data_IF_098490639357
#
_entry.id   IF_098490639357
#
_cell.length_a   1.000
_cell.length_b   1.000
_cell.length_c   1.000
_cell.angle_alpha   90.00
_cell.angle_beta   90.00
_cell.angle_gamma   90.00
#
_symmetry.space_group_name_H-M   'P 1'
#
loop_
_entity.id
_entity.type
_entity.pdbx_description
1 polymer ?
#
# COMPACT_ATOMS: atom_id res chain seq x y z
N UNK A 1 6.34 6.64 -5.20
CA UNK A 1 6.71 6.65 -6.60
C UNK A 1 5.86 7.72 -7.70
N UNK A 2 4.41 7.78 -7.36
CA UNK A 2 3.91 8.65 -7.64
C UNK A 2 3.77 10.37 -7.75
N UNK A 3 4.80 10.62 -6.81
CA UNK A 3 5.44 12.46 -6.86
C UNK A 3 6.09 12.57 -7.87
N UNK A 4 7.31 11.79 -8.30
CA UNK A 4 7.98 11.47 -9.54
C UNK A 4 8.75 10.15 -9.86
N UNK A 5 8.26 9.50 -10.94
CA UNK A 5 8.56 8.07 -11.97
C UNK A 5 9.54 8.27 -12.46
N UNK A 6 10.12 8.94 -12.70
CA UNK A 6 11.14 9.11 -13.76
C UNK A 6 12.92 8.23 -13.43
N UNK A 7 12.89 7.73 -14.16
CA UNK A 7 13.71 5.88 -14.33
C UNK A 7 15.01 6.49 -13.54
N UNK A 8 15.64 7.89 -14.05
CA UNK A 8 16.95 7.62 -13.39
C UNK A 8 16.50 8.21 -11.96
N UNK A 9 15.55 9.18 -11.38
CA UNK A 9 15.57 8.92 -10.35
C UNK A 9 15.79 7.89 -9.42
N UNK A 10 14.43 6.93 -9.69
CA UNK A 10 13.96 5.71 -9.26
C UNK A 10 15.61 4.71 -9.20
N UNK A 11 15.92 4.54 -10.19
CA UNK A 11 17.38 3.51 -9.95
C UNK A 11 18.58 4.27 -9.50
N UNK A 12 18.25 5.46 -9.36
CA UNK A 12 19.44 6.00 -8.16
C UNK A 12 19.39 5.90 -6.53
N UNK A 13 17.56 5.58 -6.75
CA UNK A 13 17.22 5.77 -4.99
C UNK A 13 17.38 3.99 -5.07
N UNK A 14 17.21 3.31 -5.94
CA UNK A 14 17.76 1.74 -5.79
C UNK A 14 19.18 1.60 -5.13
N UNK A 15 19.57 2.38 -6.11
CA UNK A 15 21.51 2.36 -5.71
C UNK A 15 21.89 2.48 -4.91
N UNK A 16 21.32 3.56 -3.73
CA UNK A 16 21.81 4.37 -2.84
C UNK A 16 21.11 3.44 -1.96
N UNK A 17 20.63 2.76 -1.87
CA UNK A 17 20.73 1.36 -0.84
C UNK A 17 21.45 0.17 -0.68
N UNK A 18 21.77 -0.01 -1.52
CA UNK A 18 22.47 -1.13 -2.07
C UNK A 18 24.15 -1.21 -1.77
N UNK A 19 24.97 0.56 -1.32
CA UNK A 19 25.85 1.17 -0.89
C UNK A 19 26.26 0.48 0.16
N UNK A 20 25.75 0.14 1.01
CA UNK A 20 25.35 -0.16 2.90
C UNK A 20 26.10 0.66 3.79
N UNK A 21 25.70 1.97 3.54
CA UNK A 21 25.59 3.00 3.98
C UNK A 21 24.41 4.28 3.86
N UNK A 22 23.64 3.47 2.45
CA UNK A 22 22.16 4.39 2.84
C UNK A 22 21.37 4.09 3.59
N UNK A 23 20.36 4.56 4.20
CA UNK A 23 18.96 4.41 4.93
C UNK A 23 18.34 3.31 4.12
N UNK A 24 17.45 2.55 4.89
CA UNK A 24 16.61 1.43 4.13
C UNK A 24 15.29 2.66 3.48
N UNK A 25 15.12 2.27 1.74
CA UNK A 25 14.27 2.84 1.24
C UNK A 25 13.60 1.58 0.73
N UNK A 26 12.38 1.89 0.83
CA UNK A 26 11.30 0.94 0.29
C UNK A 26 10.08 1.97 -0.67
N UNK A 27 9.01 1.56 -1.31
CA UNK A 27 8.58 2.31 -2.68
C UNK A 27 6.80 2.22 -1.79
N UNK A 28 6.51 3.15 -2.02
CA UNK A 28 4.69 3.71 -1.74
C UNK A 28 4.57 3.37 -3.17
N UNK A 29 3.56 2.67 -3.63
CA UNK A 29 2.88 2.14 -4.88
C UNK A 29 1.16 2.61 -4.72
N UNK A 30 0.85 3.27 -6.29
CA UNK A 30 -0.33 3.63 -6.13
C UNK A 30 -1.06 2.69 -7.12
N UNK A 31 -0.64 2.08 -7.85
CA UNK A 31 -1.21 1.54 -8.91
C UNK A 31 -0.37 -0.03 -9.70
N UNK A 32 -0.94 -0.98 -10.26
CA UNK A 32 -0.15 -1.94 -11.02
C UNK A 32 1.05 -1.37 -12.10
N UNK A 33 0.52 -0.39 -12.67
CA UNK A 33 2.12 0.59 -13.06
C UNK A 33 2.90 0.93 -12.27
N UNK A 34 3.04 1.93 -11.44
CA UNK A 34 4.34 1.63 -10.46
C UNK A 34 4.38 0.62 -9.30
N UNK A 35 3.71 -0.41 -9.20
CA UNK A 35 4.47 -1.65 -8.94
C UNK A 35 5.57 -2.32 -9.96
N UNK A 36 5.02 -2.39 -11.06
CA UNK A 36 5.69 -3.39 -12.02
C UNK A 36 6.93 -1.81 -12.26
N UNK A 37 6.72 -0.42 -12.47
CA UNK A 37 7.75 0.18 -12.67
C UNK A 37 8.93 -0.11 -11.61
N UNK A 38 8.95 -0.48 -10.55
CA UNK A 38 9.34 -0.56 -9.07
C UNK A 38 10.15 -2.03 -9.05
N UNK A 39 9.15 -3.14 -9.42
CA UNK A 39 9.77 -4.70 -9.66
C UNK A 39 10.85 -4.00 -10.86
N UNK A 40 10.72 -3.80 -11.98
CA UNK A 40 11.81 -3.53 -13.27
C UNK A 40 12.96 -3.06 -12.49
N UNK A 41 13.40 -2.40 -11.68
CA UNK A 41 14.54 -1.76 -11.04
C UNK A 41 15.08 -2.54 -10.74
N UNK A 42 15.09 -3.87 -10.30
CA UNK A 42 15.27 -5.37 -9.76
C UNK A 42 14.87 -4.91 -8.24
N UNK A 43 13.73 -3.89 -7.85
CA UNK A 43 13.22 -3.53 -6.05
C UNK A 43 12.62 -4.92 -5.79
N UNK A 44 12.77 -5.76 -4.56
CA UNK A 44 12.14 -7.24 -3.64
C UNK A 44 10.86 -6.49 -3.66
N UNK A 45 9.73 -7.46 -3.90
CA UNK A 45 8.51 -7.02 -4.01
C UNK A 45 8.42 -7.03 -2.55
N UNK A 46 8.71 -7.45 -1.14
CA UNK A 46 8.71 -7.31 0.32
C UNK A 46 8.77 -5.48 0.71
N UNK A 47 9.68 -4.82 -0.42
CA UNK A 47 9.91 -3.50 -0.24
C UNK A 47 8.88 -2.86 -0.53
N UNK A 48 7.85 -3.21 -1.04
CA UNK A 48 6.95 -2.39 -1.61
C UNK A 48 5.29 -2.18 -0.78
N UNK A 49 4.77 -1.55 -0.68
CA UNK A 49 3.80 -1.40 -0.09
C UNK A 49 2.56 -0.54 -1.26
N UNK A 50 1.83 -0.95 -1.46
CA UNK A 50 0.56 -1.11 -2.38
C UNK A 50 -0.28 -0.15 -1.18
N UNK A 51 -0.10 1.07 -1.08
CA UNK A 51 -0.12 1.65 -0.42
C UNK A 51 -2.08 2.86 -0.97
N UNK A 52 -2.58 2.83 -1.80
CA UNK A 52 -4.17 3.21 -2.33
C UNK A 52 -4.90 2.37 -1.70
N UNK A 53 -5.62 3.26 -1.11
CA UNK A 53 -6.80 2.84 0.03
C UNK A 53 -8.00 1.88 -0.92
N UNK A 54 -7.91 1.96 -2.17
CA UNK A 54 -9.31 1.68 -3.48
C UNK A 54 -8.18 1.37 -4.51
N UNK A 55 -8.21 0.15 -4.53
CA UNK A 55 -7.90 -0.81 -5.60
C UNK A 55 -8.73 -1.52 -6.45
N UNK A 56 -8.16 -1.70 -7.91
CA UNK A 56 -8.85 -2.43 -8.85
C UNK A 56 -8.77 -3.84 -8.30
N UNK A 57 -9.83 -4.61 -8.42
CA UNK A 57 -9.52 -6.07 -8.08
C UNK A 57 -8.45 -6.23 -9.54
N UNK A 58 -7.96 -6.00 -10.53
CA UNK A 58 -6.90 -6.57 -11.68
C UNK A 58 -5.51 -6.29 -10.83
N UNK A 59 -5.52 -4.68 -10.18
CA UNK A 59 -4.39 -4.92 -9.57
C UNK A 59 -4.11 -5.39 -8.51
N UNK A 60 -4.78 -5.88 -7.65
CA UNK A 60 -4.50 -6.38 -6.23
C UNK A 60 -4.05 -7.65 -6.92
N UNK A 61 -5.02 -8.49 -7.76
CA UNK A 61 -3.97 -10.11 -8.83
C UNK A 61 -2.80 -9.57 -9.35
N UNK A 62 -2.19 -8.42 -9.59
CA UNK A 62 -1.22 -8.11 -9.91
C UNK A 62 -0.17 -8.77 -8.95
N UNK A 63 -0.73 -7.60 -7.58
CA UNK A 63 -0.03 -7.15 -6.57
C UNK A 63 0.37 -9.10 -5.67
N UNK A 64 -0.71 -9.76 -5.88
CA UNK A 64 -0.57 -11.26 -5.76
C UNK A 64 0.31 -11.82 -6.14
N UNK A 65 0.40 -11.74 -7.78
CA UNK A 65 1.16 -12.65 -8.83
C UNK A 65 2.08 -12.15 -8.62
N UNK A 66 3.30 -10.76 -8.23
CA UNK A 66 4.31 -10.41 -7.68
C UNK A 66 4.69 -10.69 -6.62
N UNK A 67 4.03 -11.33 -5.73
CA UNK A 67 4.21 -11.12 -4.34
C UNK A 67 4.44 -9.94 -3.62
N UNK A 68 4.01 -8.57 -3.67
CA UNK A 68 3.40 -7.39 -3.45
C UNK A 68 2.55 -7.43 -2.61
N UNK A 69 2.59 -7.99 -0.91
CA UNK A 69 2.11 -8.59 0.10
C UNK A 69 0.82 -7.55 0.84
N UNK A 70 1.86 -6.57 0.98
CA UNK A 70 1.43 -5.32 2.40
C UNK A 70 0.81 -4.42 1.43
N UNK A 71 -0.71 -3.81 2.01
CA UNK A 71 -1.53 -3.01 1.06
C UNK A 71 -2.22 -2.81 2.23
N UNK A 72 -2.64 -0.98 1.64
CA UNK A 72 -3.40 -0.28 2.66
C UNK A 72 -5.14 -0.75 2.36
N UNK A 73 -6.07 -0.43 3.46
CA UNK A 73 -7.62 -0.21 3.17
C UNK A 73 -8.03 0.85 4.11
N UNK A 74 -9.17 1.21 3.96
CA UNK A 74 -10.05 1.86 5.02
C UNK A 74 -11.53 1.87 4.59
N UNK A 75 -12.24 1.36 4.05
CA UNK A 75 -13.21 0.30 3.86
C UNK A 75 -13.88 -0.93 4.11
N UNK A 76 -15.40 -1.33 4.29
CA UNK A 76 -15.48 -2.72 4.09
C UNK A 76 -15.81 -2.96 2.74
N UNK A 77 -15.68 -2.38 1.85
CA UNK A 77 -15.24 -2.56 0.44
C UNK A 77 -14.37 -3.23 0.03
N UNK A 78 -13.47 -2.53 0.51
CA UNK A 78 -12.15 -2.84 -0.03
C UNK A 78 -11.59 -4.00 1.02
N UNK A 79 -11.78 -4.43 2.39
CA UNK A 79 -11.88 -5.61 2.78
C UNK A 79 -12.31 -6.68 2.11
N UNK A 80 -13.61 -6.56 1.94
CA UNK A 80 -14.17 -7.75 0.90
C UNK A 80 -13.51 -7.79 -0.23
N UNK A 81 -13.13 -7.17 -1.23
CA UNK A 81 -12.35 -7.19 -2.13
C UNK A 81 -10.95 -7.54 -1.95
N UNK A 82 -10.28 -7.26 -1.43
CA UNK A 82 -9.12 -8.03 -1.00
C UNK A 82 -9.13 -9.25 -0.67
N UNK A 83 -9.93 -9.36 0.74
CA UNK A 83 -9.88 -11.24 1.03
C UNK A 83 -10.30 -11.98 -0.23
N UNK A 84 -11.24 -11.32 -1.36
CA UNK A 84 -12.00 -12.49 -2.02
C UNK A 84 -10.41 -12.59 -3.30
N UNK A 85 -9.99 -11.33 -3.79
CA UNK A 85 -9.11 -11.81 -4.60
C UNK A 85 -7.34 -11.79 -4.26
N UNK A 86 -6.57 -11.68 -2.85
CA UNK A 86 -5.46 -11.55 -2.20
C UNK A 86 -5.84 -12.08 -1.07
N UNK A 87 -6.20 -13.43 -0.55
CA UNK A 87 -6.41 -13.30 0.97
C UNK A 87 -5.05 -13.63 1.55
N UNK A 88 -4.51 -14.31 1.47
CA UNK A 88 -2.70 -13.87 1.86
C UNK A 88 -2.40 -12.35 2.19
N UNK A 89 -2.86 -11.30 1.35
CA UNK A 89 -2.31 -10.27 1.68
C UNK A 89 -2.31 -9.42 3.35
N UNK A 90 -1.21 -8.79 3.62
CA UNK A 90 -1.23 -8.39 4.52
C UNK A 90 -2.01 -7.02 4.37
N UNK A 91 -2.80 -6.71 5.43
CA UNK A 91 -3.11 -5.00 5.14
C UNK A 91 -2.91 -4.74 6.51
N UNK A 92 -2.91 -2.84 5.96
CA UNK A 92 -2.37 -1.74 7.01
C UNK A 92 -4.23 -1.62 7.02
N UNK A 93 -4.66 -1.02 8.44
CA UNK A 93 -5.70 0.03 8.06
C UNK A 93 -5.66 1.33 8.29
N UNK A 94 -6.17 2.20 7.08
CA UNK A 94 -5.47 3.38 7.69
C UNK A 94 -6.77 4.66 8.25
N UNK A 95 -6.04 4.82 9.03
CA UNK A 95 -7.09 5.33 10.10
C UNK A 95 -6.68 7.06 9.89
N UNK A 96 -7.73 7.88 9.72
CA UNK A 96 -8.13 9.20 9.29
C UNK A 96 -7.43 10.16 11.05
N UNK A 97 -6.03 10.97 10.41
CA UNK A 97 -5.43 11.56 11.50
C UNK A 97 -6.64 13.49 11.80
N UNK A 98 -7.22 13.41 12.33
CA UNK A 98 -7.93 14.87 12.25
C UNK A 98 -7.01 16.12 12.99
N UNK A 99 -7.29 17.20 12.25
CA UNK A 99 -6.18 18.48 12.52
C UNK A 99 -4.75 18.96 12.19
N UNK A 100 -4.44 17.52 11.11
CA UNK A 100 -3.13 17.58 10.05
C UNK A 100 -3.32 19.36 9.39
N UNK A 101 -3.07 19.98 9.13
CA UNK A 101 -2.57 21.19 8.23
C UNK A 101 -2.17 20.71 6.99
N UNK A 102 -2.74 19.80 6.24
CA UNK A 102 -2.05 19.37 4.86
C UNK A 102 -1.81 20.44 3.67
N UNK A 103 -1.03 20.80 2.81
CA UNK A 103 -1.09 21.56 2.15
C UNK A 103 -2.07 21.14 0.63
N UNK A 104 -2.07 19.93 0.96
CA UNK A 104 -3.62 19.11 0.13
C UNK A 104 -4.26 18.50 0.95
N UNK A 105 -5.68 19.16 0.98
CA UNK A 105 -6.98 18.50 1.35
C UNK A 105 -6.97 16.80 1.23
N UNK A 106 -6.48 16.08 1.88
CA UNK A 106 -6.24 14.59 1.21
C UNK A 106 -7.00 14.14 2.37
N UNK A 107 -7.38 14.66 3.38
CA UNK A 107 -7.07 14.00 4.96
C UNK A 107 -9.43 13.86 4.35
N UNK A 108 -9.40 15.01 3.88
CA UNK A 108 -11.31 14.72 3.62
C UNK A 108 -11.85 13.30 2.82
N UNK A 109 -10.65 12.53 2.03
CA UNK A 109 -10.95 11.82 1.15
C UNK A 109 -10.31 10.46 0.69
N UNK A 110 -9.69 10.11 2.22
CA UNK A 110 -9.18 8.57 2.86
C UNK A 110 -9.00 8.18 4.27
N UNK A 111 -8.85 7.23 4.66
CA UNK A 111 -8.67 7.21 6.18
C UNK A 111 -10.04 6.95 7.08
N UNK A 112 -10.00 5.70 7.75
CA UNK A 112 -11.16 5.47 8.79
C UNK A 112 -11.50 6.60 10.16
N UNK A 113 -12.26 6.83 10.53
CA UNK A 113 -12.56 7.55 11.45
C UNK A 113 -12.81 6.46 12.82
N UNK A 114 -11.91 7.02 13.90
CA UNK A 114 -11.27 6.30 14.79
C UNK A 114 -12.61 5.36 15.31
N UNK A 115 -13.52 6.28 15.50
CA UNK A 115 -14.87 5.39 15.71
C UNK A 115 -15.19 4.04 14.92
N UNK A 116 -15.07 4.27 13.62
CA UNK A 116 -15.58 3.28 12.93
C UNK A 116 -13.96 2.16 12.98
N UNK A 117 -13.26 2.18 13.49
CA UNK A 117 -11.85 1.56 13.41
C UNK A 117 -12.27 0.25 13.97
N UNK A 118 -13.04 -0.47 14.93
CA UNK A 118 -13.48 -1.31 15.64
C UNK A 118 -14.52 -2.11 15.10
N UNK A 119 -15.27 -1.87 13.77
CA UNK A 119 -16.06 -2.64 13.00
C UNK A 119 -15.31 -3.46 11.75
N UNK A 120 -14.19 -2.13 11.12
CA UNK A 120 -13.46 -2.48 10.19
C UNK A 120 -12.09 -3.76 10.95
N UNK A 121 -11.88 -3.29 11.75
CA UNK A 121 -10.88 -4.44 12.83
C UNK A 121 -12.32 -6.03 13.00
N UNK A 122 -13.30 -6.13 13.56
CA UNK A 122 -13.90 -7.29 13.53
C UNK A 122 -14.27 -7.99 11.79
N UNK A 123 -14.36 -7.12 10.91
CA UNK A 123 -14.87 -7.23 9.77
C UNK A 123 -13.58 -8.07 9.21
N UNK A 124 -11.95 -7.66 9.05
CA UNK A 124 -10.42 -8.15 9.00
C UNK A 124 -11.00 -9.58 9.64
N UNK A 125 -11.16 -9.60 11.14
CA UNK A 125 -10.80 -10.82 11.78
C UNK A 125 -11.77 -11.90 11.10
N UNK A 126 -13.41 -11.37 10.64
CA UNK A 126 -13.84 -12.47 10.14
C UNK A 126 -13.63 -12.99 9.23
N UNK A 127 -13.13 -12.32 7.97
CA UNK A 127 -12.46 -12.25 6.67
C UNK A 127 -10.76 -13.45 7.45
N UNK A 128 -10.67 -13.22 8.11
CA UNK A 128 -9.06 -14.02 8.75
C UNK A 128 -8.21 -13.44 7.91
N UNK A 129 -8.02 -12.03 7.45
CA UNK A 129 -6.83 -11.85 6.94
C UNK A 129 -6.11 -11.31 7.90
N UNK A 130 -4.94 -11.02 7.12
CA UNK A 130 -3.50 -10.64 8.11
C UNK A 130 -3.36 -9.18 8.58
N UNK A 131 -3.87 -8.64 9.76
CA UNK A 131 -3.24 -7.24 9.93
C UNK A 131 -2.49 -7.11 10.75
N UNK A 132 -1.65 -6.09 9.82
CA UNK A 132 -0.90 -6.19 10.08
C UNK A 132 -0.07 -5.02 10.68
N UNK A 133 -0.87 -3.86 10.74
CA UNK A 133 -0.74 -2.93 11.58
C UNK A 133 -2.08 -1.96 11.15
#
# INVERSE_FOLDING_TARGET
VKCNSDPILLDELVRFKHEGEGPWIGFDCASKEEIRTILETGTSPDQIIFANPIKQPDHIRYADVQGVELMTLDSLEEIDKISNVYPQAKVLLRVQVKGAHSAGNMDKKTGVDEEECPELMARIHQKRMNLAG
#
